data_IF_132825205216
#
_entry.id   IF_132825205216
#
_cell.length_a   1.000
_cell.length_b   1.000
_cell.length_c   1.000
_cell.angle_alpha   90.00
_cell.angle_beta   90.00
_cell.angle_gamma   90.00
#
_symmetry.space_group_name_H-M   'P 1'
#
loop_
_entity.id
_entity.type
_entity.pdbx_description
1 polymer ?
#
# COMPACT_ATOMS: atom_id res chain seq x y z
N UNK A 1 -7.65 -12.02 37.26
CA UNK A 1 -7.32 -12.03 35.92
C UNK A 1 -8.40 -12.26 35.05
N UNK A 2 -8.05 -10.38 34.68
CA UNK A 2 -8.94 -10.14 33.52
C UNK A 2 -7.64 -10.29 32.03
N UNK A 3 -8.09 -11.99 31.90
CA UNK A 3 -7.88 -12.12 30.40
C UNK A 3 -8.28 -11.29 29.20
N UNK A 4 -6.94 -10.58 28.98
CA UNK A 4 -7.17 -9.67 27.49
C UNK A 4 -8.11 -10.13 26.06
N UNK A 5 -9.04 -9.73 26.20
CA UNK A 5 -9.99 -10.88 24.73
C UNK A 5 -8.73 -10.78 23.46
N UNK A 6 -8.84 -11.58 23.28
CA UNK A 6 -8.17 -11.79 22.14
C UNK A 6 -9.16 -10.95 21.02
N UNK A 7 -8.30 -10.31 20.25
CA UNK A 7 -8.94 -9.48 19.08
C UNK A 7 -8.66 -10.70 18.13
N UNK A 8 -10.16 -10.98 17.60
CA UNK A 8 -10.17 -11.81 16.53
C UNK A 8 -10.08 -10.55 15.00
N UNK A 9 -9.47 -11.14 14.41
CA UNK A 9 -9.37 -10.41 13.01
C UNK A 9 -9.68 -10.69 11.99
N UNK A 10 -10.50 -10.43 11.01
CA UNK A 10 -11.49 -11.12 9.83
C UNK A 10 -10.40 -10.30 8.80
N UNK A 11 -10.38 -11.29 7.42
CA UNK A 11 -10.57 -10.87 6.32
C UNK A 11 -11.54 -10.54 5.57
N UNK A 12 -11.11 -9.17 4.04
CA UNK A 12 -11.76 -8.60 3.49
C UNK A 12 -13.40 -10.23 2.71
N UNK A 13 -12.91 -11.04 2.45
CA UNK A 13 -13.36 -12.05 2.19
C UNK A 13 -14.42 -12.99 3.10
N UNK A 14 -13.63 -13.23 4.37
CA UNK A 14 -14.79 -12.79 5.56
C UNK A 14 -16.10 -11.96 5.25
N UNK A 15 -15.44 -10.74 5.74
CA UNK A 15 -16.64 -9.87 5.74
C UNK A 15 -17.57 -9.46 4.68
N UNK A 16 -16.83 -9.73 3.10
CA UNK A 16 -17.44 -9.74 2.05
C UNK A 16 -18.75 -11.10 2.33
N UNK A 17 -18.04 -11.98 2.16
CA UNK A 17 -19.59 -13.23 2.90
C UNK A 17 -20.57 -12.84 3.70
N UNK A 18 -20.03 -12.33 4.88
CA UNK A 18 -20.70 -11.34 5.95
C UNK A 18 -22.04 -10.77 5.31
N UNK A 19 -21.23 -9.52 4.25
CA UNK A 19 -21.82 -8.69 4.31
C UNK A 19 -23.62 -9.28 2.98
N UNK A 20 -22.93 -10.40 1.91
CA UNK A 20 -24.08 -10.73 1.37
C UNK A 20 -24.82 -11.79 2.34
N UNK A 21 -25.06 -12.63 3.06
CA UNK A 21 -25.78 -13.09 4.18
C UNK A 21 -26.78 -12.14 4.91
N UNK A 22 -26.24 -10.84 4.99
CA UNK A 22 -26.73 -9.59 6.03
C UNK A 22 -27.50 -9.45 4.83
N UNK A 23 -27.62 -9.40 3.84
CA UNK A 23 -28.62 -8.75 2.62
C UNK A 23 -29.75 -9.65 2.55
N UNK A 24 -29.72 -10.87 2.81
CA UNK A 24 -30.64 -12.33 2.91
C UNK A 24 -31.81 -12.33 4.28
N UNK A 25 -30.61 -12.32 5.22
CA UNK A 25 -30.92 -12.81 6.65
C UNK A 25 -31.46 -11.54 7.55
N UNK A 26 -30.70 -10.23 7.00
CA UNK A 26 -30.25 -9.01 8.11
C UNK A 26 -29.09 -9.32 9.33
N UNK A 27 -28.86 -8.37 9.74
CA UNK A 27 -27.66 -8.41 10.64
C UNK A 27 -27.84 -9.67 12.16
N UNK A 28 -28.99 -9.47 12.63
CA UNK A 28 -28.83 -10.50 14.05
C UNK A 28 -29.00 -12.09 13.54
N UNK A 29 -29.31 -12.01 12.52
CA UNK A 29 -29.15 -13.84 12.15
C UNK A 29 -28.32 -13.81 11.22
N UNK A 30 -27.22 -13.14 10.38
CA UNK A 30 -26.17 -13.44 9.91
C UNK A 30 -25.04 -13.79 11.27
N UNK A 31 -25.17 -12.77 12.06
CA UNK A 31 -24.60 -12.53 13.40
C UNK A 31 -24.40 -14.09 13.85
N UNK A 32 -25.77 -14.85 13.88
CA UNK A 32 -26.44 -15.94 14.84
C UNK A 32 -25.46 -16.69 13.83
N UNK A 33 -25.71 -17.21 13.00
CA UNK A 33 -25.48 -18.24 11.99
C UNK A 33 -24.02 -18.45 11.70
N UNK A 34 -22.68 -17.17 11.28
CA UNK A 34 -21.57 -17.41 11.31
C UNK A 34 -20.55 -16.92 12.90
N UNK A 35 -21.74 -16.99 13.50
CA UNK A 35 -20.84 -16.93 15.24
C UNK A 35 -19.93 -15.71 15.55
N UNK A 36 -20.19 -15.14 14.90
CA UNK A 36 -19.68 -13.20 14.52
C UNK A 36 -20.22 -12.51 15.69
N UNK A 37 -19.64 -11.30 16.38
CA UNK A 37 -20.06 -10.82 17.32
C UNK A 37 -20.89 -9.40 16.47
N UNK A 38 -22.00 -9.38 16.64
CA UNK A 38 -23.09 -8.21 16.11
C UNK A 38 -22.33 -7.01 15.62
N UNK A 39 -21.91 -6.62 16.31
CA UNK A 39 -21.54 -5.11 16.48
C UNK A 39 -20.37 -5.23 15.04
N UNK A 40 -20.14 -5.94 15.18
CA UNK A 40 -18.63 -6.46 13.67
C UNK A 40 -19.51 -6.57 12.39
N UNK A 41 -20.53 -7.66 12.55
CA UNK A 41 -21.39 -8.13 11.70
C UNK A 41 -22.10 -6.29 11.08
N UNK A 42 -22.62 -5.37 11.64
CA UNK A 42 -23.45 -4.25 11.76
C UNK A 42 -22.54 -3.29 11.61
N UNK A 43 -20.99 -3.63 11.91
CA UNK A 43 -19.79 -2.48 11.45
C UNK A 43 -19.48 -2.57 9.39
N UNK A 44 -19.87 -3.79 9.15
CA UNK A 44 -19.40 -3.94 8.00
C UNK A 44 -20.75 -3.72 7.25
N UNK A 45 -22.15 -4.24 7.34
CA UNK A 45 -23.11 -4.32 7.09
C UNK A 45 -22.93 -2.45 6.58
N UNK A 46 -22.22 -1.21 7.28
CA UNK A 46 -22.39 0.01 6.95
C UNK A 46 -21.61 0.33 6.05
N UNK A 47 -20.17 -0.71 5.34
CA UNK A 47 -19.27 -0.71 4.65
C UNK A 47 -19.74 -1.73 3.32
N UNK A 48 -20.98 -1.84 3.25
CA UNK A 48 -21.09 -3.14 2.26
C UNK A 48 -20.90 -2.58 0.90
N UNK A 49 -21.06 -1.48 0.55
CA UNK A 49 -20.48 -1.07 -1.07
C UNK A 49 -19.13 -1.07 -1.03
N UNK A 50 -18.01 -0.89 -0.16
CA UNK A 50 -16.98 -0.65 0.04
C UNK A 50 -16.00 -1.94 -0.29
N UNK A 51 -16.69 -3.01 0.48
CA UNK A 51 -16.40 -4.19 1.25
C UNK A 51 -16.91 -5.27 -0.22
N UNK A 52 -17.69 -4.78 -1.18
CA UNK A 52 -18.23 -5.46 -2.51
C UNK A 52 -17.75 -4.86 -3.56
N UNK A 53 -17.13 -3.89 -3.76
CA UNK A 53 -16.80 -2.94 -4.64
C UNK A 53 -14.94 -3.73 -4.87
N UNK A 54 -14.12 -4.13 -3.31
CA UNK A 54 -13.02 -4.76 -3.20
C UNK A 54 -12.34 -5.78 -3.88
N UNK A 55 -11.80 -5.19 -4.97
CA UNK A 55 -10.93 -6.36 -5.40
C UNK A 55 -9.09 -6.47 -5.11
N UNK A 56 -8.78 -6.21 -3.78
CA UNK A 56 -7.86 -6.10 -3.76
C UNK A 56 -7.57 -8.02 -3.57
N UNK A 57 -6.24 -7.99 -2.56
CA UNK A 57 -6.31 -9.61 -2.05
C UNK A 57 -6.97 -10.37 -1.32
N UNK A 58 -7.55 -11.10 -1.32
CA UNK A 58 -8.29 -12.13 -0.34
C UNK A 58 -8.09 -12.36 1.06
N UNK A 59 -6.77 -12.01 1.34
CA UNK A 59 -6.29 -12.51 2.62
C UNK A 59 -6.31 -11.06 3.28
N UNK A 60 -6.44 -9.73 2.34
CA UNK A 60 -6.19 -8.60 2.72
C UNK A 60 -7.11 -8.20 4.26
N UNK A 61 -6.77 -8.01 5.15
CA UNK A 61 -7.56 -7.92 6.46
C UNK A 61 -8.52 -6.01 6.31
N UNK A 62 -7.85 -5.26 5.47
CA UNK A 62 -8.37 -3.96 5.36
C UNK A 62 -8.86 -4.04 3.69
N UNK A 63 -9.76 -2.60 3.76
CA UNK A 63 -9.61 -2.00 2.48
C UNK A 63 -9.04 -1.41 2.19
N UNK A 64 -8.25 -0.52 3.09
CA UNK A 64 -7.39 -0.01 2.28
C UNK A 64 -5.87 -0.27 3.01
N UNK A 65 -4.56 -0.02 2.28
CA UNK A 65 -3.37 -0.46 2.70
C UNK A 65 -3.55 0.84 4.29
N UNK A 66 -3.11 0.19 4.98
CA UNK A 66 -2.76 0.82 6.65
C UNK A 66 -1.55 1.97 6.09
N UNK A 67 -1.68 2.90 6.82
CA UNK A 67 -0.99 3.86 6.46
C UNK A 67 -1.30 5.52 6.78
N UNK A 68 -1.13 6.38 7.68
CA UNK A 68 -0.98 7.58 8.26
C UNK A 68 -0.33 7.95 6.45
N UNK A 69 0.03 8.71 6.21
CA UNK A 69 0.80 9.64 4.82
C UNK A 69 1.27 10.67 5.59
N UNK A 70 2.19 10.56 6.34
CA UNK A 70 3.64 11.23 7.02
C UNK A 70 3.68 11.58 5.42
N UNK A 71 3.80 12.82 4.83
CA UNK A 71 3.70 13.41 2.88
C UNK A 71 4.03 14.55 3.40
N UNK A 72 5.56 14.74 3.28
CA UNK A 72 5.85 15.95 3.44
C UNK A 72 5.52 17.40 2.19
N UNK A 73 5.51 18.53 2.19
CA UNK A 73 5.21 19.55 1.21
C UNK A 73 6.20 18.77 -0.40
N UNK A 74 5.68 19.22 -1.57
CA UNK A 74 6.06 18.61 -2.84
C UNK A 74 6.54 17.25 -3.16
N UNK A 75 5.73 16.07 -1.73
CA UNK A 75 5.97 14.46 -2.70
C UNK A 75 5.41 14.51 -3.54
N UNK A 76 4.64 14.69 -4.64
CA UNK A 76 4.55 14.76 -5.58
C UNK A 76 5.81 15.04 -6.59
N UNK A 77 6.03 16.17 -6.81
CA UNK A 77 7.17 16.21 -7.18
C UNK A 77 8.05 15.82 -7.12
N UNK A 78 8.67 14.71 -5.94
CA UNK A 78 10.10 14.03 -5.46
C UNK A 78 9.29 12.46 -5.83
N UNK A 79 8.22 12.18 -5.69
CA UNK A 79 7.84 10.79 -6.53
C UNK A 79 8.14 11.20 -8.11
N UNK A 80 8.19 12.03 -8.91
CA UNK A 80 7.77 12.29 -10.32
C UNK A 80 9.15 11.93 -10.42
N UNK A 81 10.21 12.63 -10.23
CA UNK A 81 11.50 12.51 -10.00
C UNK A 81 11.98 10.93 -10.26
N UNK A 82 11.56 10.67 -8.71
CA UNK A 82 11.96 9.17 -8.54
C UNK A 82 11.93 8.15 -9.76
N UNK A 83 10.53 8.48 -10.40
CA UNK A 83 10.13 7.48 -11.61
C UNK A 83 10.76 8.00 -13.06
N UNK A 84 11.33 9.04 -12.82
CA UNK A 84 11.67 9.58 -13.93
C UNK A 84 13.55 8.67 -13.98
N UNK A 85 14.07 8.82 -12.87
CA UNK A 85 15.70 8.12 -12.70
C UNK A 85 15.04 6.86 -13.22
N UNK A 86 14.26 6.13 -12.57
CA UNK A 86 14.37 4.68 -13.24
C UNK A 86 13.39 4.41 -13.90
N UNK A 87 12.58 5.36 -15.07
CA UNK A 87 12.47 5.00 -16.25
C UNK A 87 13.82 5.00 -17.14
N UNK A 88 14.49 6.16 -17.08
CA UNK A 88 16.30 6.23 -17.51
C UNK A 88 16.93 5.12 -17.28
N UNK A 89 16.67 3.81 -16.39
CA UNK A 89 17.21 3.07 -15.75
C UNK A 89 18.35 3.03 -14.78
N UNK A 90 18.58 4.80 -14.61
CA UNK A 90 19.49 4.82 -13.23
C UNK A 90 19.23 4.33 -11.85
N UNK A 91 20.53 4.41 -11.38
CA UNK A 91 20.23 3.78 -9.77
C UNK A 91 20.03 4.99 -8.99
N UNK A 92 18.54 4.67 -8.43
CA UNK A 92 18.07 5.78 -7.43
C UNK A 92 18.69 5.18 -5.63
N UNK A 93 19.38 5.75 -5.27
CA UNK A 93 19.54 5.64 -3.95
C UNK A 93 18.87 6.70 -2.70
N UNK A 94 18.75 6.02 -1.45
CA UNK A 94 17.85 7.16 -0.55
C UNK A 94 18.80 8.08 -0.66
N UNK A 95 20.12 8.59 -0.67
CA UNK A 95 20.81 9.86 0.15
C UNK A 95 19.95 10.56 -1.14
N UNK A 96 20.10 10.46 -2.74
CA UNK A 96 19.48 11.35 -3.59
C UNK A 96 17.93 11.53 -3.39
N UNK A 97 17.21 10.78 -2.65
CA UNK A 97 15.77 11.22 -2.59
C UNK A 97 15.97 12.27 -1.36
N UNK A 98 16.93 11.97 -0.75
CA UNK A 98 16.99 13.10 0.36
C UNK A 98 17.70 14.44 0.35
N UNK A 99 18.34 14.20 -0.47
CA UNK A 99 18.84 15.54 -1.67
C UNK A 99 18.03 16.56 -2.06
N UNK A 100 17.19 15.62 -2.94
CA UNK A 100 15.74 16.08 -3.62
C UNK A 100 14.70 17.00 -2.25
N UNK A 101 14.52 15.95 -1.43
CA UNK A 101 13.77 16.45 -0.08
C UNK A 101 14.28 17.56 0.24
N UNK A 102 15.71 18.49 0.88
CA UNK A 102 16.33 18.85 1.26
C UNK A 102 16.48 20.02 -0.19
N UNK A 103 16.52 19.82 -1.04
CA UNK A 103 16.36 21.23 -2.23
C UNK A 103 14.84 21.47 -2.24
N UNK A 104 14.03 20.65 -2.13
CA UNK A 104 12.72 20.89 -2.73
C UNK A 104 11.62 22.19 -1.39
N UNK A 105 11.93 21.42 0.12
CA UNK A 105 11.68 22.56 1.00
C UNK A 105 12.92 21.90 2.65
N UNK A 106 14.04 22.65 2.46
CA UNK A 106 14.97 23.05 3.68
C UNK A 106 14.53 23.10 5.01
N UNK A 107 13.15 24.06 5.25
CA UNK A 107 12.83 24.50 6.44
C UNK A 107 12.29 23.04 6.81
N UNK A 108 11.19 22.85 6.54
CA UNK A 108 10.45 21.37 6.79
C UNK A 108 11.38 20.46 6.95
N UNK A 109 12.69 20.04 6.53
CA UNK A 109 13.73 18.88 6.43
C UNK A 109 14.32 19.55 8.23
N UNK A 110 14.43 20.46 8.15
CA UNK A 110 15.03 21.26 9.49
C UNK A 110 13.99 20.72 10.61
N UNK A 111 12.80 21.35 10.49
CA UNK A 111 11.68 21.09 11.33
C UNK A 111 11.11 19.39 11.82
N UNK A 112 11.47 18.86 10.69
CA UNK A 112 10.81 17.44 11.09
C UNK A 112 12.16 16.76 11.67
N UNK A 113 13.18 16.57 11.57
CA UNK A 113 14.59 16.27 11.72
C UNK A 113 14.74 17.10 13.54
N UNK A 114 14.44 17.86 13.66
CA UNK A 114 14.61 18.70 15.20
C UNK A 114 13.23 17.67 16.01
N UNK A 115 12.03 17.25 15.21
CA UNK A 115 10.63 17.00 16.34
C UNK A 115 10.60 15.61 16.56
N UNK A 116 11.77 14.71 16.04
CA UNK A 116 12.22 13.43 15.97
C UNK A 116 13.19 13.36 16.67
N UNK A 117 12.77 12.24 17.84
CA UNK A 117 13.63 11.44 18.61
C UNK A 117 15.13 10.77 18.08
N UNK A 118 15.00 10.46 16.69
CA UNK A 118 15.74 9.56 15.73
C UNK A 118 16.50 10.58 14.92
N UNK A 119 16.20 11.87 14.69
CA UNK A 119 16.80 13.09 14.15
C UNK A 119 17.04 12.57 12.50
N UNK A 120 18.16 12.67 11.77
CA UNK A 120 18.40 12.15 10.37
C UNK A 120 17.68 10.60 9.94
N UNK A 121 18.11 10.05 10.77
CA UNK A 121 17.59 8.41 10.88
C UNK A 121 15.94 8.37 10.10
N UNK A 122 15.44 9.28 10.93
CA UNK A 122 13.49 9.30 10.51
C UNK A 122 13.45 9.86 9.23
N UNK A 123 14.09 10.65 8.83
CA UNK A 123 13.90 11.45 7.49
C UNK A 123 14.64 10.25 6.71
N UNK A 124 15.65 9.65 6.87
CA UNK A 124 16.01 8.59 6.14
C UNK A 124 14.78 7.30 5.76
N UNK A 125 14.59 6.72 6.67
CA UNK A 125 13.44 6.04 7.01
C UNK A 125 12.50 6.25 6.19
N UNK A 126 12.12 7.83 6.78
CA UNK A 126 10.86 8.26 5.59
C UNK A 126 10.39 7.82 4.09
N UNK A 127 12.12 8.28 3.76
CA UNK A 127 12.39 8.35 2.27
C UNK A 127 12.47 7.27 1.53
N UNK A 128 12.99 6.25 2.69
CA UNK A 128 13.08 4.70 2.37
C UNK A 128 11.66 4.21 2.14
N UNK A 129 10.81 4.63 2.74
CA UNK A 129 9.16 4.37 2.84
C UNK A 129 8.32 4.77 1.53
N UNK A 130 8.65 5.99 1.35
CA UNK A 130 8.41 6.75 0.29
C UNK A 130 8.93 5.92 -1.49
N UNK A 131 10.40 5.57 -1.02
CA UNK A 131 10.93 4.53 -2.28
C UNK A 131 9.97 3.01 -2.11
N UNK A 132 9.76 2.30 -1.42
CA UNK A 132 9.01 1.29 -1.23
C UNK A 132 8.03 1.26 -1.97
N UNK A 133 7.19 2.33 -1.48
CA UNK A 133 5.79 2.67 -1.55
C UNK A 133 5.29 3.32 -3.38
N UNK A 134 6.41 3.53 -4.05
CA UNK A 134 6.40 4.25 -5.27
C UNK A 134 7.04 3.56 -6.22
N UNK A 135 7.77 2.63 -6.07
CA UNK A 135 8.57 2.19 -6.60
C UNK A 135 8.72 0.89 -6.72
N UNK A 136 7.75 0.47 -7.79
CA UNK A 136 7.05 -0.75 -7.91
C UNK A 136 7.94 -1.69 -8.41
N UNK A 137 8.39 -3.25 -8.17
CA UNK A 137 9.10 -3.59 -8.52
C UNK A 137 8.74 -3.80 -10.06
N UNK A 138 9.02 -4.07 -11.11
CA UNK A 138 8.48 -4.75 -12.27
C UNK A 138 8.10 -5.71 -12.28
N UNK A 139 6.74 -6.24 -12.91
CA UNK A 139 6.14 -7.54 -12.71
C UNK A 139 7.70 -8.31 -13.70
N UNK A 140 7.73 -9.34 -13.39
CA UNK A 140 9.18 -10.32 -14.13
C UNK A 140 7.62 -10.83 -15.30
N UNK A 141 8.80 -9.85 -16.68
CA UNK A 141 7.77 -10.62 -17.94
C UNK A 141 7.84 -12.05 -18.08
N UNK A 142 6.04 -12.50 -18.94
CA UNK A 142 6.45 -13.87 -19.10
C UNK A 142 7.36 -14.31 -20.59
N UNK A 143 7.84 -15.86 -19.95
CA UNK A 143 8.52 -16.45 -21.00
C UNK A 143 7.79 -16.10 -22.85
N UNK A 144 6.56 -16.14 -22.60
CA UNK A 144 6.41 -15.27 -24.03
C UNK A 144 6.28 -13.99 -24.41
N UNK A 145 6.12 -13.26 -23.65
CA UNK A 145 7.14 -11.81 -23.48
C UNK A 145 8.35 -11.03 -23.84
N UNK A 146 8.98 -12.07 -22.83
CA UNK A 146 10.69 -12.48 -23.00
C UNK A 146 11.14 -13.08 -24.93
N UNK A 147 10.00 -13.86 -25.32
CA UNK A 147 10.59 -14.39 -26.41
C UNK A 147 10.57 -13.41 -27.28
N UNK A 148 9.47 -12.53 -27.41
CA UNK A 148 8.98 -11.32 -28.42
C UNK A 148 10.18 -10.89 -28.50
N UNK A 149 10.89 -10.08 -27.17
CA UNK A 149 11.71 -8.90 -27.16
C UNK A 149 13.08 -9.42 -27.88
N UNK A 150 13.35 -10.70 -27.29
CA UNK A 150 14.38 -11.62 -28.11
C UNK A 150 14.44 -11.62 -29.65
N UNK A 151 13.19 -12.15 -30.06
CA UNK A 151 13.36 -12.08 -31.60
C UNK A 151 13.13 -10.75 -32.37
N UNK A 152 12.60 -9.42 -31.68
CA UNK A 152 12.44 -8.26 -32.31
C UNK A 152 13.97 -7.49 -32.09
N UNK A 153 14.76 -8.03 -30.77
CA UNK A 153 16.38 -7.19 -30.58
C UNK A 153 16.90 -8.50 -31.57
N UNK A 154 16.96 -9.57 -32.01
CA UNK A 154 17.59 -10.21 -33.28
C UNK A 154 17.14 -9.59 -34.27
N UNK A 155 15.86 -9.06 -34.96
CA UNK A 155 16.01 -8.90 -35.59
C UNK A 155 16.49 -8.00 -36.03
N UNK A 156 16.97 -6.79 -35.03
CA UNK A 156 17.37 -5.43 -35.35
C UNK A 156 18.93 -5.54 -35.44
N UNK A 157 19.47 -6.47 -34.84
CA UNK A 157 21.09 -5.95 -34.50
C UNK A 157 21.46 -7.10 -35.72
N UNK A 158 20.72 -9.18 -36.34
CA UNK A 158 21.35 -9.67 -37.02
C UNK A 158 20.51 -9.79 -38.14
N UNK A 159 19.66 -8.99 -38.19
CA UNK A 159 19.11 -8.87 -39.46
C UNK A 159 19.03 -7.94 -40.66
#
# INVERSE_FOLDING_TARGET
MHSRRKQRTYTVTEKQVTVLLVQDVGVEEAARILGYPRSSVSSWSKQAENLLDFKGPKTSKTLTGQGRKELFPGVAAIVTCMKDVRRDERLLSTVAIIDRVWTEDPQWVAEYISSRKSGVLALERLCQRLANRNLKVPKKKTLEELQVVRAEFAIKFWG
#
